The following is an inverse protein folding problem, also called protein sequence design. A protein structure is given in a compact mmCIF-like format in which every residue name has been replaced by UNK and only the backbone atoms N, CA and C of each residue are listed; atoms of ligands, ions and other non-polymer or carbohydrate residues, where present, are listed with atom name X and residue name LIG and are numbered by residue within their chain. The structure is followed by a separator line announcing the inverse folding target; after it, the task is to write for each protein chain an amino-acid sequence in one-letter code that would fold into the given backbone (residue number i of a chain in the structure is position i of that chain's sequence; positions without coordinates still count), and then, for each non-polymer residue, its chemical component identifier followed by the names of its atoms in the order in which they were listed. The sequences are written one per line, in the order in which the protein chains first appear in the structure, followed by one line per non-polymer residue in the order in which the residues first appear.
data_IF_708318707171
#
_entry.id   IF_708318707171
#
_cell.length_a   1.000
_cell.length_b   1.000
_cell.length_c   1.000
_cell.angle_alpha   90.00
_cell.angle_beta   90.00
_cell.angle_gamma   90.00
#
_symmetry.space_group_name_H-M   'P 1'
#
loop_
_entity.id
_entity.type
_entity.pdbx_description
1 polymer ?
#
# COMPACT_ATOMS: atom_id res chain seq x y z
N UNK A 1 4.12 -13.12 -2.97
CA UNK A 1 3.33 -13.50 -1.25
C UNK A 1 4.13 -12.62 -0.60
N UNK A 2 5.69 -12.08 -0.58
CA UNK A 2 6.23 -11.21 0.21
C UNK A 2 6.62 -9.80 -0.46
N UNK A 3 5.77 -9.07 -0.16
CA UNK A 3 5.84 -7.29 -0.57
C UNK A 3 6.74 -7.10 0.81
N UNK A 4 7.84 -7.14 0.30
CA UNK A 4 9.18 -6.76 0.90
C UNK A 4 8.42 -5.41 1.93
N UNK A 5 8.08 -4.32 1.39
CA UNK A 5 8.01 -3.00 1.94
C UNK A 5 7.44 -3.25 3.28
N UNK A 6 6.06 -3.64 3.15
CA UNK A 6 5.17 -3.89 4.05
C UNK A 6 6.12 -4.67 5.82
N UNK A 7 6.75 -5.46 5.30
CA UNK A 7 6.83 -6.14 6.52
C UNK A 7 8.59 -5.77 7.28
N UNK A 8 8.98 -4.63 6.21
CA UNK A 8 10.37 -3.75 6.26
C UNK A 8 11.85 -4.80 6.69
N UNK A 9 11.23 -5.50 5.70
CA UNK A 9 12.47 -6.61 5.26
C UNK A 9 13.14 -6.20 3.97
N UNK A 10 14.31 -6.16 3.93
CA UNK A 10 15.23 -5.89 2.35
C UNK A 10 15.17 -6.85 1.38
N UNK A 11 15.41 -6.91 -0.07
CA UNK A 11 15.06 -7.57 -0.62
C UNK A 11 16.49 -8.97 -0.60
N UNK A 12 17.31 -8.71 -0.19
CA UNK A 12 17.78 -9.39 0.17
C UNK A 12 17.47 -10.85 1.35
N UNK A 13 16.61 -9.93 2.03
CA UNK A 13 16.18 -10.73 3.31
C UNK A 13 14.84 -11.07 2.84
N UNK A 14 13.90 -10.63 1.69
CA UNK A 14 13.15 -11.35 1.23
C UNK A 14 13.56 -12.40 0.65
N UNK A 15 14.60 -12.34 -0.55
CA UNK A 15 14.96 -13.24 -1.49
C UNK A 15 15.46 -14.67 0.02
N UNK A 16 16.62 -14.38 0.92
CA UNK A 16 16.61 -15.70 2.20
C UNK A 16 15.52 -16.62 2.60
N UNK A 17 14.53 -15.28 3.13
CA UNK A 17 12.97 -16.22 3.17
C UNK A 17 12.49 -16.79 2.06
N UNK A 18 12.14 -16.81 1.14
CA UNK A 18 11.79 -17.34 0.12
C UNK A 18 12.58 -18.91 -0.16
N UNK A 19 13.94 -18.74 -0.06
CA UNK A 19 14.87 -19.61 -0.23
C UNK A 19 14.81 -20.51 1.29
N UNK A 20 14.39 -20.18 2.38
CA UNK A 20 14.51 -20.92 3.36
C UNK A 20 13.32 -21.32 3.36
N UNK A 21 11.81 -21.08 3.22
CA UNK A 21 10.52 -21.75 2.65
C UNK A 21 10.35 -22.89 1.37
N UNK A 22 12.07 -23.08 0.78
CA UNK A 22 12.17 -23.95 -0.24
C UNK A 22 12.64 -25.43 0.49
N UNK A 23 13.50 -24.77 1.81
CA UNK A 23 14.02 -25.56 2.37
C UNK A 23 15.96 -25.88 2.24
N UNK A 24 16.40 -24.58 1.71
CA UNK A 24 17.32 -24.84 1.21
C UNK A 24 18.52 -24.54 2.31
N UNK A 25 19.27 -25.37 2.36
CA UNK A 25 20.89 -25.08 3.59
C UNK A 25 21.14 -23.26 3.10
N UNK A 26 21.94 -22.99 4.45
CA UNK A 26 22.94 -21.72 4.26
C UNK A 26 23.65 -21.91 3.41
N UNK A 27 24.38 -23.40 2.83
CA UNK A 27 25.35 -23.08 1.60
C UNK A 27 24.58 -22.65 0.26
N UNK A 28 23.43 -23.54 0.01
CA UNK A 28 23.27 -23.21 -1.01
C UNK A 28 22.03 -22.20 -1.30
N UNK A 29 21.59 -20.96 -0.35
CA UNK A 29 21.35 -20.35 -0.04
C UNK A 29 22.49 -18.75 -0.19
N UNK A 30 23.85 -19.25 -0.26
CA UNK A 30 24.68 -18.44 0.01
C UNK A 30 25.23 -18.49 -1.75
N UNK A 31 25.31 -19.43 -2.35
CA UNK A 31 25.56 -20.22 -3.72
C UNK A 31 24.53 -19.41 -4.62
N UNK A 32 23.07 -19.44 -4.45
CA UNK A 32 22.20 -18.96 -4.98
C UNK A 32 21.79 -17.44 -4.74
N UNK A 33 22.22 -16.51 -3.60
CA UNK A 33 22.64 -15.37 -3.76
C UNK A 33 23.83 -14.70 -3.68
N UNK A 34 24.67 -15.50 -4.40
CA UNK A 34 26.13 -14.66 -4.76
C UNK A 34 26.98 -13.94 -3.22
N UNK A 35 26.68 -14.85 -1.83
CA UNK A 35 27.23 -13.80 -0.54
C UNK A 35 27.77 -15.12 -0.35
N UNK A 36 28.29 -14.65 0.96
CA UNK A 36 29.37 -15.08 1.72
C UNK A 36 28.24 -16.45 2.85
N UNK A 37 28.22 -17.64 2.91
CA UNK A 37 27.47 -18.09 3.71
C UNK A 37 27.21 -17.44 5.58
N UNK A 38 28.51 -16.85 5.61
CA UNK A 38 28.52 -16.00 7.36
C UNK A 38 27.17 -14.60 7.25
N UNK A 39 27.22 -14.58 5.70
CA UNK A 39 26.30 -13.31 5.96
C UNK A 39 24.64 -14.08 6.02
N UNK A 40 24.60 -15.13 5.38
CA UNK A 40 22.97 -15.50 5.46
C UNK A 40 23.03 -15.75 6.80
N UNK A 41 24.03 -16.50 8.01
CA UNK A 41 23.91 -16.74 8.91
C UNK A 41 23.10 -15.37 9.67
N UNK A 42 23.90 -14.21 9.43
CA UNK A 42 24.01 -12.91 9.98
C UNK A 42 22.25 -12.19 9.92
N UNK A 43 22.34 -12.72 8.75
CA UNK A 43 20.59 -12.63 7.81
C UNK A 43 19.36 -13.31 8.69
N UNK A 44 19.85 -14.53 8.56
CA UNK A 44 18.79 -15.26 9.65
C UNK A 44 18.62 -14.86 10.78
N UNK A 45 19.71 -14.37 11.37
CA UNK A 45 19.84 -13.94 13.08
C UNK A 45 18.95 -13.05 13.30
N UNK A 46 19.33 -11.53 12.61
CA UNK A 46 18.56 -10.42 12.12
C UNK A 46 16.82 -10.75 11.82
N UNK A 47 16.83 -11.59 11.20
CA UNK A 47 15.19 -12.06 10.57
C UNK A 47 14.63 -12.52 11.99
N UNK A 48 14.96 -13.67 12.51
CA UNK A 48 14.55 -14.17 14.04
C UNK A 48 14.63 -13.27 14.98
N UNK A 49 15.32 -12.35 15.06
CA UNK A 49 15.64 -10.89 16.16
C UNK A 49 13.95 -9.90 15.66
N UNK A 50 13.92 -9.95 14.50
CA UNK A 50 12.46 -8.74 13.85
C UNK A 50 11.23 -10.14 14.57
N UNK A 51 11.70 -11.29 14.27
CA UNK A 51 9.87 -12.62 14.23
C UNK A 51 9.96 -12.20 16.07
N UNK A 52 10.89 -12.09 16.72
CA UNK A 52 11.03 -11.76 18.33
C UNK A 52 10.33 -10.55 18.81
N UNK A 53 10.45 -9.58 18.20
CA UNK A 53 9.87 -8.39 18.10
C UNK A 53 8.64 -8.30 17.95
N UNK A 54 8.53 -8.42 17.15
CA UNK A 54 7.19 -8.94 16.29
C UNK A 54 5.86 -9.76 17.19
N UNK A 55 6.30 -10.49 17.70
CA UNK A 55 5.68 -11.52 18.36
C UNK A 55 5.13 -10.67 19.89
N UNK A 56 6.69 -10.07 20.38
CA UNK A 56 6.34 -9.24 21.76
C UNK A 56 5.25 -7.99 21.67
N UNK A 57 5.58 -7.62 20.14
CA UNK A 57 4.55 -6.26 19.88
C UNK A 57 3.33 -6.83 19.82
N UNK A 58 2.97 -8.13 19.17
CA UNK A 58 1.27 -8.35 18.83
C UNK A 58 0.84 -8.43 20.47
N UNK A 59 1.81 -9.22 21.04
CA UNK A 59 1.47 -9.88 22.28
C UNK A 59 0.68 -8.21 23.20
N UNK A 60 1.47 -7.10 23.17
CA UNK A 60 1.38 -6.07 23.77
C UNK A 60 0.01 -5.63 22.98
N UNK A 61 0.03 -5.65 21.96
CA UNK A 61 -1.63 -5.14 21.33
C UNK A 61 -2.34 -5.64 21.69
N UNK A 62 -2.48 -7.13 22.23
CA UNK A 62 -3.62 -7.73 22.37
C UNK A 62 -3.98 -7.15 24.01
N UNK A 63 -2.79 -7.32 24.49
CA UNK A 63 -3.24 -7.00 26.02
C UNK A 63 -4.05 -5.42 26.50
N UNK A 64 -3.54 -4.46 25.07
CA UNK A 64 -4.02 -3.66 25.34
C UNK A 64 -5.28 -3.23 25.16
N UNK A 65 -5.85 -4.54 23.85
CA UNK A 65 -7.30 -4.76 23.23
C UNK A 65 -8.02 -5.33 24.56
N UNK A 66 -7.68 -6.19 25.35
CA UNK A 66 -8.39 -6.69 26.59
C UNK A 66 -7.90 -5.70 27.91
N UNK A 67 -7.87 -4.80 28.15
CA UNK A 67 -7.20 -4.10 28.83
C UNK A 67 -8.56 -2.72 29.01
N UNK A 68 -8.43 -1.98 27.87
CA UNK A 68 -9.42 -1.00 26.91
C UNK A 68 -10.51 -1.44 27.11
N UNK A 69 -11.75 -1.01 27.64
CA UNK A 69 -13.19 -1.44 26.97
C UNK A 69 -13.35 -0.93 25.77
N UNK A 70 -13.39 -1.65 24.87
CA UNK A 70 -13.56 -1.45 23.16
C UNK A 70 -14.78 -0.59 22.98
N UNK A 71 -14.77 0.62 23.49
CA UNK A 71 -16.03 1.46 23.26
C UNK A 71 -15.94 1.26 21.32
N UNK A 72 -17.06 0.29 21.48
CA UNK A 72 -16.72 -0.05 19.84
C UNK A 72 -17.65 1.33 18.63
N UNK A 73 -18.09 2.07 19.63
CA UNK A 73 -19.30 2.88 18.76
C UNK A 73 -18.46 4.58 19.22
N UNK A 74 -17.17 5.04 18.79
CA UNK A 74 -16.53 5.71 18.55
C UNK A 74 -16.36 6.10 17.03
N UNK A 75 -17.20 6.58 16.22
CA UNK A 75 -17.31 6.26 14.79
C UNK A 75 -15.71 7.56 14.15
N UNK A 76 -15.62 8.52 15.36
CA UNK A 76 -14.41 9.40 14.84
C UNK A 76 -13.31 8.98 14.71
N UNK A 77 -13.23 7.55 15.24
CA UNK A 77 -11.35 7.18 15.57
C UNK A 77 -11.77 5.61 14.64
N UNK A 78 -12.25 5.89 13.92
CA UNK A 78 -12.13 4.36 13.09
C UNK A 78 -11.06 4.34 11.91
N UNK A 79 -10.03 4.26 11.71
CA UNK A 79 -9.21 4.53 11.40
C UNK A 79 -9.20 3.62 9.55
N UNK A 80 -9.10 4.63 8.21
CA UNK A 80 -9.31 3.66 7.33
C UNK A 80 -8.04 3.00 6.88
N UNK A 81 -8.29 1.75 6.86
CA UNK A 81 -7.35 0.66 5.96
C UNK A 81 -6.25 1.46 4.88
N UNK A 82 -4.77 1.42 4.93
CA UNK A 82 -4.70 1.87 3.68
C UNK A 82 -4.42 0.83 2.46
N UNK A 83 -4.40 0.96 1.23
CA UNK A 83 -4.45 0.13 -0.36
C UNK A 83 -3.43 -0.46 0.05
N UNK A 84 -3.73 -2.15 -0.68
CA UNK A 84 -2.84 -2.57 -0.21
C UNK A 84 -1.38 -2.43 -1.30
N UNK A 85 -1.46 -1.71 -1.95
CA UNK A 85 -0.23 -1.72 -3.06
C UNK A 85 0.32 -0.19 -2.20
N UNK A 86 0.01 0.41 -1.03
CA UNK A 86 1.09 1.55 -0.43
C UNK A 86 2.22 0.85 -0.30
N UNK A 87 3.19 1.22 -1.39
CA UNK A 87 4.69 1.42 -1.01
C UNK A 87 5.47 1.80 0.58
N UNK A 88 4.62 2.76 1.35
CA UNK A 88 5.31 2.74 2.48
C UNK A 88 3.81 3.32 2.97
N UNK A 89 3.52 2.83 4.45
CA UNK A 89 2.56 3.46 5.17
C UNK A 89 2.95 4.42 6.63
N UNK A 90 2.70 5.77 6.31
CA UNK A 90 3.23 6.62 7.10
C UNK A 90 1.93 7.25 7.67
N UNK A 91 2.17 8.81 8.19
CA UNK A 91 1.31 9.79 8.54
C UNK A 91 0.24 10.10 7.69
N UNK A 92 0.32 9.52 6.43
CA UNK A 92 -0.10 10.12 4.99
C UNK A 92 -1.28 9.43 5.41
N UNK A 93 -1.21 8.13 5.62
CA UNK A 93 -2.41 6.89 5.34
C UNK A 93 -3.31 6.62 7.11
N UNK A 94 -2.51 7.58 8.00
CA UNK A 94 -3.62 7.55 9.75
C UNK A 94 -4.87 8.73 8.92
N UNK A 95 -5.71 7.97 8.45
CA UNK A 95 -6.91 8.96 8.20
C UNK A 95 -8.45 8.05 8.82
N UNK A 96 -9.85 9.02 9.64
CA UNK A 96 -10.36 8.71 10.26
C UNK A 96 -11.45 8.57 9.12
N UNK A 97 -12.44 7.34 9.35
CA UNK A 97 -13.93 7.74 8.37
C UNK A 97 -14.26 9.09 8.02
N UNK A 98 -14.47 9.85 9.25
CA UNK A 98 -15.14 11.44 9.41
C UNK A 98 -13.91 12.25 8.29
N UNK A 99 -12.42 12.54 9.03
CA UNK A 99 -11.81 12.74 7.53
C UNK A 99 -11.92 13.02 6.27
N UNK A 100 -12.32 11.42 6.17
CA UNK A 100 -12.74 11.19 4.71
C UNK A 100 -13.51 11.52 4.26
N UNK A 101 -14.60 11.41 5.07
CA UNK A 101 -15.74 11.88 4.62
C UNK A 101 -15.85 13.64 3.74
N UNK A 102 -14.98 14.11 5.31
CA UNK A 102 -15.04 15.61 5.42
C UNK A 102 -14.19 16.40 4.05
N UNK A 103 -13.15 15.54 3.95
CA UNK A 103 -12.13 15.38 2.47
C UNK A 103 -12.72 15.45 1.34
N UNK A 104 -13.60 14.51 0.85
CA UNK A 104 -14.64 13.92 0.10
C UNK A 104 -15.78 15.11 -0.17
N UNK A 105 -16.56 15.40 0.80
CA UNK A 105 -17.20 16.47 0.61
C UNK A 105 -16.80 17.79 -0.18
N UNK A 106 -15.38 18.29 0.39
CA UNK A 106 -15.19 19.38 0.26
C UNK A 106 -14.42 19.64 -1.27
N UNK A 107 -13.95 18.25 -1.55
CA UNK A 107 -13.05 18.42 -2.97
C UNK A 107 -14.10 17.71 -4.16
N UNK A 108 -15.43 17.01 -3.96
CA UNK A 108 -16.03 16.40 -4.89
C UNK A 108 -17.18 17.13 -5.21
N UNK A 109 -18.10 17.74 -6.23
CA UNK A 109 -18.77 17.99 -6.10
C UNK A 109 -20.61 17.00 -6.22
N UNK A 110 -21.59 17.29 -6.45
CA UNK A 110 -22.81 16.56 -6.31
C UNK A 110 -22.93 15.13 -7.32
N UNK A 111 -22.22 15.71 -8.28
CA UNK A 111 -22.28 15.21 -9.58
C UNK A 111 -20.61 13.91 -9.74
N UNK A 112 -19.93 13.99 -9.12
CA UNK A 112 -18.83 13.17 -8.70
C UNK A 112 -17.66 13.77 -9.14
N UNK A 113 -17.40 15.21 -9.46
CA UNK A 113 -16.13 15.77 -10.35
C UNK A 113 -15.63 16.47 -9.17
N UNK A 114 -14.05 15.92 -9.39
CA UNK A 114 -13.02 16.90 -8.65
C UNK A 114 -13.00 18.35 -8.99
N UNK A 115 -13.29 19.18 -7.85
CA UNK A 115 -13.05 20.51 -8.01
C UNK A 115 -11.84 21.11 -8.20
N UNK A 116 -11.11 20.62 -7.38
CA UNK A 116 -9.55 20.92 -7.46
C UNK A 116 -8.35 19.75 -7.22
N UNK A 117 -7.32 19.83 -7.17
CA UNK A 117 -6.06 18.54 -6.96
C UNK A 117 -5.83 19.05 -5.60
N UNK A 118 -5.94 18.60 -4.24
CA UNK A 118 -5.27 19.42 -3.34
C UNK A 118 -3.44 19.31 -3.06
N UNK A 119 -3.01 20.15 -2.51
CA UNK A 119 -1.60 20.22 -2.23
C UNK A 119 -1.11 18.92 -1.07
N UNK A 120 -2.03 18.82 -0.01
CA UNK A 120 -1.33 18.14 0.73
C UNK A 120 -1.67 16.67 0.71
N UNK A 121 -0.76 16.04 1.03
CA UNK A 121 -0.25 14.39 0.63
C UNK A 121 -1.42 13.42 1.18
N UNK A 122 -1.91 13.57 2.37
CA UNK A 122 -2.91 12.93 2.84
C UNK A 122 -4.43 12.63 2.50
N UNK A 123 -4.65 14.02 1.69
CA UNK A 123 -5.97 14.51 1.03
C UNK A 123 -5.70 14.04 -0.50
N UNK A 124 -4.61 13.83 -1.25
CA UNK A 124 -4.58 13.40 -2.33
C UNK A 124 -4.87 11.52 -2.12
N UNK A 125 -4.24 11.45 -0.93
CA UNK A 125 -4.80 9.67 -1.12
C UNK A 125 -5.70 9.43 -0.83
N UNK A 126 -6.90 10.55 -0.19
CA UNK A 126 -8.24 10.09 0.12
C UNK A 126 -8.79 10.07 -1.33
N UNK A 127 -8.56 11.11 -2.07
CA UNK A 127 -8.93 11.46 -3.37
C UNK A 127 -8.68 10.30 -4.60
N UNK A 128 -7.48 9.80 -4.56
CA UNK A 128 -7.18 8.95 -5.22
C UNK A 128 -7.61 7.94 -5.60
N UNK A 129 -7.95 7.50 -3.95
CA UNK A 129 -8.44 6.07 -3.74
C UNK A 129 -10.32 6.15 -4.19
N UNK A 130 -10.88 7.06 -3.46
CA UNK A 130 -12.31 7.31 -4.13
C UNK A 130 -11.90 7.50 -5.75
N UNK A 131 -11.31 7.76 -6.61
CA UNK A 131 -10.98 7.76 -8.36
C UNK A 131 -11.17 6.25 -8.63
N UNK A 132 -10.16 5.82 -7.84
CA UNK A 132 -9.71 4.44 -8.21
C UNK A 132 -11.22 3.30 -8.33
N UNK A 133 -11.70 3.93 -7.42
CA UNK A 133 -13.00 2.84 -7.14
C UNK A 133 -13.93 3.00 -8.57
N UNK A 134 -13.89 4.15 -9.89
CA UNK A 134 -13.95 3.82 -10.63
C UNK A 134 -13.79 3.08 -11.96
N UNK A 135 -12.54 2.43 -11.87
CA UNK A 135 -12.15 1.26 -11.97
C UNK A 135 -12.37 -0.19 -11.76
N UNK A 136 -12.19 -1.24 -12.60
CA UNK A 136 -12.74 -2.18 -12.12
C UNK A 136 -11.57 -3.25 -11.61
N UNK A 137 -11.27 -4.10 -10.59
CA UNK A 137 -10.47 -4.73 -11.00
C UNK A 137 -10.04 -5.56 -11.73
N UNK A 138 -8.61 -6.34 -11.92
CA UNK A 138 -8.43 -7.59 -12.77
C UNK A 138 -8.93 -7.10 -14.19
N UNK A 139 -9.53 -5.68 -14.71
CA UNK A 139 -9.52 -5.32 -16.21
C UNK A 139 -8.15 -4.65 -16.45
N UNK A 140 -8.19 -4.72 -17.74
CA UNK A 140 -6.90 -3.72 -18.21
C UNK A 140 -7.65 -2.94 -19.34
N UNK A 141 -7.42 -1.60 -19.17
CA UNK A 141 -7.49 -0.50 -19.96
C UNK A 141 -6.85 -0.12 -20.74
N UNK A 142 -7.07 0.40 -22.39
CA UNK A 142 -6.49 1.44 -22.80
C UNK A 142 -6.13 2.36 -22.36
N UNK A 143 -5.24 3.52 -22.87
CA UNK A 143 -4.60 4.70 -22.41
C UNK A 143 -6.05 5.40 -22.98
N UNK A 144 -6.62 5.23 -23.71
CA UNK A 144 -8.21 6.31 -24.30
C UNK A 144 -9.13 5.55 -23.29
N UNK A 145 -9.11 4.57 -22.95
CA UNK A 145 -10.05 3.98 -21.97
C UNK A 145 -10.23 4.89 -20.70
N UNK A 146 -8.46 4.45 -19.91
CA UNK A 146 -8.08 5.29 -18.53
C UNK A 146 -8.56 7.34 -19.08
N UNK A 147 -8.41 7.64 -19.95
CA UNK A 147 -8.53 9.48 -19.38
C UNK A 147 -10.17 9.63 -20.08
N UNK A 148 -11.22 8.52 -20.57
CA UNK A 148 -12.32 8.72 -20.70
C UNK A 148 -12.80 8.34 -19.32
N UNK A 149 -12.59 8.10 -18.26
CA UNK A 149 -12.97 7.56 -17.06
C UNK A 149 -12.42 8.91 -16.19
N UNK A 150 -10.87 9.09 -16.34
CA UNK A 150 -10.77 10.34 -15.62
C UNK A 150 -11.12 11.67 -15.88
N UNK A 151 -11.45 11.69 -17.01
CA UNK A 151 -11.89 13.06 -18.01
C UNK A 151 -13.00 13.15 -17.30
N UNK A 152 -14.35 12.63 -17.18
CA UNK A 152 -15.47 12.54 -16.19
C UNK A 152 -14.77 13.17 -15.21
N UNK A 153 -14.35 12.85 -14.20
CA UNK A 153 -13.59 13.29 -12.67
C UNK A 153 -13.32 14.94 -12.90
N UNK A 154 -12.01 15.01 -13.61
CA UNK A 154 -11.89 16.34 -13.60
C UNK A 154 -10.99 16.57 -15.32
N UNK A 155 -10.61 17.76 -15.67
CA UNK A 155 -10.06 18.40 -16.45
C UNK A 155 -8.65 17.80 -16.88
N UNK A 156 -7.82 18.04 -15.83
CA UNK A 156 -6.73 17.47 -15.32
C UNK A 156 -6.20 16.15 -15.60
N UNK A 157 -7.42 15.41 -15.94
CA UNK A 157 -6.94 13.81 -16.02
C UNK A 157 -5.68 13.63 -16.35
N UNK A 158 -4.65 14.06 -17.23
CA UNK A 158 -3.47 13.87 -17.12
C UNK A 158 -2.38 13.58 -16.24
N UNK A 159 -2.86 14.89 -15.06
CA UNK A 159 -1.69 15.00 -13.90
C UNK A 159 -2.17 13.69 -12.81
N UNK A 160 -3.64 13.76 -12.76
CA UNK A 160 -4.30 12.60 -12.17
C UNK A 160 -3.92 11.37 -12.12
N UNK A 161 -3.55 10.63 -13.75
CA UNK A 161 -2.84 9.46 -14.08
C UNK A 161 -1.71 9.60 -14.07
N UNK A 162 -0.74 10.25 -13.73
CA UNK A 162 0.02 10.00 -13.28
C UNK A 162 0.07 9.91 -11.60
N UNK A 163 -0.43 11.00 -11.01
CA UNK A 163 -0.38 10.23 -9.52
C UNK A 163 -1.37 9.34 -8.77
N UNK A 164 -2.23 8.59 -9.70
CA UNK A 164 -2.39 7.13 -9.70
C UNK A 164 -1.22 6.11 -10.05
N UNK A 165 -0.66 6.62 -10.89
CA UNK A 165 0.41 5.64 -10.70
C UNK A 165 1.50 5.77 -9.90
N UNK A 166 1.43 7.03 -9.47
CA UNK A 166 2.88 7.70 -8.32
C UNK A 166 2.62 6.71 -7.07
N UNK A 167 1.06 7.09 -6.76
CA UNK A 167 0.55 6.57 -5.10
C UNK A 167 0.23 4.89 -5.10
N UNK A 168 0.57 4.46 -6.34
CA UNK A 168 0.16 3.04 -6.66
C UNK A 168 -0.99 2.38 -6.67
N UNK A 169 -2.26 3.26 -7.16
CA UNK A 169 -3.16 2.75 -7.48
C UNK A 169 -3.69 2.13 -8.68
N UNK A 170 -2.65 2.62 -10.14
CA UNK A 170 -2.68 2.35 -10.91
C UNK A 170 -1.45 1.94 -11.68
N UNK A 171 -1.50 0.98 -12.44
CA UNK A 171 -0.16 0.38 -12.87
C UNK A 171 -0.14 0.47 -14.76
N UNK A 172 0.75 0.31 -15.20
CA UNK A 172 0.82 0.17 -16.37
C UNK A 172 2.01 -0.49 -17.69
N UNK A 173 1.78 -1.23 -18.67
CA UNK A 173 2.98 -1.61 -19.24
C UNK A 173 3.97 -0.51 -19.34
N UNK A 174 5.44 -0.82 -19.65
CA UNK A 174 6.35 -0.41 -20.10
C UNK A 174 5.89 0.64 -21.32
N UNK A 175 5.46 0.73 -22.65
CA UNK A 175 5.13 1.20 -23.86
C UNK A 175 4.04 1.51 -23.14
N UNK A 176 2.88 1.89 -22.47
CA UNK A 176 2.05 2.38 -21.69
C UNK A 176 0.72 2.11 -22.70
N UNK A 177 0.29 0.54 -23.52
CA UNK A 177 -0.28 0.01 -24.34
C UNK A 177 -1.59 -0.82 -23.61
N UNK A 178 -0.86 -0.82 -21.69
CA UNK A 178 -2.43 -0.82 -20.95
C UNK A 178 -1.86 -0.90 -19.42
N UNK A 179 -3.11 -0.22 -18.70
CA UNK A 179 -3.00 0.01 -17.80
C UNK A 179 -3.57 -1.60 -16.56
N UNK A 180 -3.85 -0.96 -15.25
CA UNK A 180 -4.37 -1.64 -14.37
C UNK A 180 -4.74 -1.22 -13.40
N UNK A 181 -5.47 -1.11 -12.38
CA UNK A 181 -5.65 -1.08 -10.98
C UNK A 181 -4.90 -1.97 -10.25
N UNK A 182 -4.49 -1.62 -9.18
CA UNK A 182 -3.41 -2.98 -8.47
C UNK A 182 -3.91 -2.88 -7.41
N UNK A 183 -4.24 -4.17 -6.91
CA UNK A 183 -5.06 -4.81 -5.67
C UNK A 183 -4.03 -4.86 -4.71
#
# INVERSE_FOLDING_TARGET
LLNSGLAGVSEIQSAILAAMAEGLSDKEIAARQQIAQSTVRNHRFKLREKERQARVFLAIMELMKESVPTEENDPGEKLCEPHRTASMVDDRYVITEEERTQILGTFFDENGHLKEIPAREKRKVVILRKIAENFKPGTKYTETEVNRILKRINDDFPYIRRLMIEYGFLDRTSDCSSYWIKE
#
